data_IF_717891934491
#
_entry.id   IF_717891934491
#
_cell.length_a   1.000
_cell.length_b   1.000
_cell.length_c   1.000
_cell.angle_alpha   90.00
_cell.angle_beta   90.00
_cell.angle_gamma   90.00
#
_symmetry.space_group_name_H-M   'P 1'
#
loop_
_entity.id
_entity.type
_entity.pdbx_description
1 polymer ?
#
# COMPACT_ATOMS: atom_id res chain seq x y z
N UNK A 1 0.57 -13.25 11.09
CA UNK A 1 1.91 -13.57 10.90
C UNK A 1 1.94 -14.51 9.46
N UNK A 2 2.81 -14.42 9.15
CA UNK A 2 3.49 -14.81 7.92
C UNK A 2 4.37 -15.88 8.05
N UNK A 3 4.47 -17.34 8.46
CA UNK A 3 5.31 -17.76 9.33
C UNK A 3 6.20 -18.82 7.91
N UNK A 4 6.75 -19.32 7.44
CA UNK A 4 7.85 -19.83 6.94
C UNK A 4 7.81 -19.25 5.29
N UNK A 5 7.18 -17.60 4.88
CA UNK A 5 6.67 -17.25 3.67
C UNK A 5 7.98 -17.44 3.11
N UNK A 6 9.39 -17.26 3.59
CA UNK A 6 10.50 -16.75 2.23
C UNK A 6 11.02 -18.52 2.24
N UNK A 7 10.56 -19.40 2.69
CA UNK A 7 11.00 -20.60 2.41
C UNK A 7 11.13 -21.06 1.30
N UNK A 8 9.76 -20.81 0.21
CA UNK A 8 10.09 -21.40 -1.09
C UNK A 8 11.38 -20.03 -1.85
N UNK A 9 11.61 -18.52 -1.75
CA UNK A 9 12.37 -18.27 -2.54
C UNK A 9 13.85 -18.68 -1.41
N UNK A 10 13.82 -19.07 -0.62
CA UNK A 10 15.30 -19.65 -0.18
C UNK A 10 15.36 -20.97 -0.68
N UNK A 11 14.67 -21.72 -1.90
CA UNK A 11 15.06 -22.93 -2.06
C UNK A 11 15.56 -22.64 -3.52
N UNK A 12 15.34 -21.33 -4.22
CA UNK A 12 15.43 -21.07 -5.59
C UNK A 12 16.95 -20.60 -5.22
N UNK A 13 17.17 -19.73 -4.49
CA UNK A 13 18.67 -18.67 -4.52
C UNK A 13 18.80 -18.49 -3.21
N UNK A 14 19.82 -18.47 -3.12
CA UNK A 14 20.50 -18.71 -1.86
C UNK A 14 20.53 -16.87 -1.25
N UNK A 15 20.90 -16.68 0.56
CA UNK A 15 20.85 -15.28 1.06
C UNK A 15 20.12 -13.92 0.12
N UNK A 16 19.61 -13.68 0.35
CA UNK A 16 18.87 -12.48 -0.42
C UNK A 16 20.13 -11.23 -0.34
N UNK A 17 20.20 -10.30 -1.15
CA UNK A 17 20.39 -8.77 -0.94
C UNK A 17 19.75 -7.87 -1.35
N UNK A 18 20.69 -6.44 -1.21
CA UNK A 18 19.63 -5.25 -1.37
C UNK A 18 19.08 -4.99 -3.03
N UNK A 19 20.14 -5.77 -4.00
CA UNK A 19 20.28 -5.49 -5.40
C UNK A 19 19.03 -6.69 -5.76
N UNK A 20 18.89 -7.69 -5.14
CA UNK A 20 17.55 -8.68 -5.44
C UNK A 20 16.31 -7.95 -5.37
N UNK A 21 15.65 -6.87 -4.50
CA UNK A 21 14.81 -6.25 -4.54
C UNK A 21 14.74 -5.24 -5.41
N UNK A 22 15.36 -5.02 -6.41
CA UNK A 22 15.42 -4.52 -7.98
C UNK A 22 14.85 -5.57 -8.93
N UNK A 23 15.31 -6.62 -9.05
CA UNK A 23 14.68 -7.88 -10.13
C UNK A 23 13.36 -8.07 -9.84
N UNK A 24 12.38 -6.99 -10.52
CA UNK A 24 10.76 -8.11 -10.57
C UNK A 24 10.71 -9.27 -10.77
N UNK A 25 11.59 -9.75 -11.37
CA UNK A 25 11.43 -11.42 -11.31
C UNK A 25 12.27 -11.90 -9.57
N UNK A 26 12.28 -11.61 -8.75
CA UNK A 26 12.92 -11.86 -7.97
C UNK A 26 11.88 -12.80 -6.87
N UNK A 27 12.66 -14.16 -6.61
CA UNK A 27 11.66 -14.63 -5.61
C UNK A 27 10.97 -13.96 -4.63
N UNK A 28 12.13 -13.38 -3.97
CA UNK A 28 12.51 -12.72 -2.94
C UNK A 28 11.10 -11.50 -2.98
N UNK A 29 11.10 -10.77 -3.42
CA UNK A 29 9.96 -9.55 -4.15
C UNK A 29 8.77 -10.25 -4.18
N UNK A 30 8.54 -11.27 -4.59
CA UNK A 30 7.44 -12.21 -5.63
C UNK A 30 7.20 -12.22 -4.01
N UNK A 31 7.76 -13.15 -2.82
CA UNK A 31 7.21 -13.14 -1.37
C UNK A 31 6.62 -12.21 -1.04
N UNK A 32 7.40 -10.97 -0.65
CA UNK A 32 7.39 -9.60 0.01
C UNK A 32 5.89 -9.14 -0.76
N UNK A 33 5.39 -9.12 -1.86
CA UNK A 33 4.32 -8.63 -2.38
C UNK A 33 3.25 -9.45 -2.42
N UNK A 34 3.48 -10.53 -1.92
CA UNK A 34 2.50 -11.41 -1.28
C UNK A 34 2.01 -11.43 -0.15
N UNK A 35 2.90 -11.04 0.86
CA UNK A 35 2.84 -10.47 2.07
C UNK A 35 1.92 -9.76 3.04
N UNK A 36 0.98 -9.81 3.52
CA UNK A 36 -0.47 -9.74 4.36
C UNK A 36 0.53 -8.60 5.54
N UNK A 37 -0.03 -7.87 5.64
CA UNK A 37 -0.21 -6.86 6.84
C UNK A 37 -0.70 -7.29 7.65
N UNK A 38 -0.10 -7.27 9.21
CA UNK A 38 -0.99 -7.98 10.37
C UNK A 38 -2.45 -6.97 10.70
N UNK A 39 -3.25 -8.51 10.76
CA UNK A 39 -4.76 -8.16 11.05
C UNK A 39 -5.01 -6.57 12.32
N UNK A 40 -3.87 -6.38 12.91
CA UNK A 40 -3.90 -5.25 13.38
C UNK A 40 -3.11 -3.68 12.94
N UNK A 41 -3.22 -3.54 11.37
CA UNK A 41 -2.50 -2.70 11.22
C UNK A 41 -3.81 -2.30 9.69
N UNK A 42 -4.16 -1.02 9.85
CA UNK A 42 -5.07 -0.57 8.94
C UNK A 42 -4.72 -0.19 7.39
N UNK A 43 -4.62 -0.46 6.74
CA UNK A 43 -3.93 -0.14 5.65
C UNK A 43 -4.84 0.79 4.81
N UNK A 44 -4.48 1.62 4.39
CA UNK A 44 -5.28 3.20 3.78
C UNK A 44 -4.14 3.11 1.74
N UNK A 45 -5.07 3.21 0.58
CA UNK A 45 -4.49 3.23 -0.32
C UNK A 45 -5.07 4.65 -0.94
N UNK A 46 -3.42 5.63 -1.28
CA UNK A 46 -4.32 6.63 -2.06
C UNK A 46 -4.04 6.40 -3.06
N UNK A 47 -4.70 7.10 -4.25
CA UNK A 47 -4.00 6.76 -5.24
C UNK A 47 -4.35 7.43 -6.65
N UNK A 48 -3.28 8.31 -7.14
CA UNK A 48 -3.73 8.90 -8.48
C UNK A 48 -4.27 8.09 -9.95
N UNK A 49 -5.16 8.77 -10.67
CA UNK A 49 -5.51 8.23 -11.97
C UNK A 49 -5.97 9.36 -12.55
N UNK A 50 -5.29 9.90 -13.58
CA UNK A 50 -5.31 10.76 -14.64
C UNK A 50 -6.44 10.14 -16.00
N UNK A 51 -6.76 9.30 -15.82
CA UNK A 51 -7.56 8.61 -16.92
C UNK A 51 -8.85 8.22 -16.30
N UNK A 52 -9.47 8.35 -15.60
CA UNK A 52 -10.99 7.38 -15.11
C UNK A 52 -11.63 6.56 -16.41
N UNK A 53 -11.78 7.11 -17.42
CA UNK A 53 -12.35 6.48 -19.36
C UNK A 53 -11.88 5.67 -19.63
N UNK A 54 -10.51 5.14 -19.40
CA UNK A 54 -9.55 4.31 -20.57
C UNK A 54 -9.08 3.36 -18.86
N UNK A 55 -9.41 2.03 -19.14
CA UNK A 55 -9.06 0.86 -18.03
C UNK A 55 -7.53 0.51 -18.43
N UNK A 56 -7.37 0.83 -19.72
CA UNK A 56 -6.05 0.62 -20.26
C UNK A 56 -4.66 1.47 -19.76
N UNK A 57 -5.30 2.91 -19.41
CA UNK A 57 -3.97 3.95 -19.02
C UNK A 57 -4.46 4.35 -17.50
N UNK A 58 -5.20 3.84 -16.63
CA UNK A 58 -5.10 4.23 -15.33
C UNK A 58 -4.12 4.10 -14.42
N UNK A 59 -3.81 5.49 -13.98
CA UNK A 59 -3.10 5.52 -13.12
C UNK A 59 -2.50 7.00 -13.25
N UNK A 60 -0.96 7.36 -12.38
CA UNK A 60 -1.10 8.83 -12.22
C UNK A 60 0.18 9.39 -13.14
N UNK A 61 -0.21 8.67 -14.88
CA UNK A 61 1.17 9.01 -15.65
C UNK A 61 2.75 8.39 -15.14
N UNK A 62 3.02 7.98 -13.79
CA UNK A 62 4.28 7.35 -13.38
C UNK A 62 3.55 5.92 -13.37
N UNK A 63 2.74 5.89 -12.64
CA UNK A 63 2.55 4.46 -11.85
C UNK A 63 1.27 3.96 -12.23
N UNK A 64 1.29 2.66 -13.16
CA UNK A 64 0.22 2.13 -13.35
C UNK A 64 -1.10 2.01 -12.09
N UNK A 65 -2.15 2.50 -12.11
CA UNK A 65 -3.24 2.18 -10.96
C UNK A 65 -3.16 0.62 -10.04
N UNK A 66 -2.92 -0.31 -11.19
CA UNK A 66 -2.91 -1.79 -10.62
C UNK A 66 -1.57 -2.08 -9.83
N UNK A 67 -0.83 -1.14 -9.87
CA UNK A 67 0.83 -1.19 -8.55
C UNK A 67 0.60 -0.31 -7.41
N UNK A 68 0.14 0.45 -7.55
CA UNK A 68 -0.19 1.37 -6.70
C UNK A 68 -1.29 1.31 -5.38
N UNK A 69 -2.26 0.27 -5.86
CA UNK A 69 -3.34 -0.33 -4.92
C UNK A 69 -2.40 -1.25 -3.99
N UNK A 70 -2.52 -1.18 -2.91
CA UNK A 70 -2.42 -2.53 -2.29
C UNK A 70 -3.38 -3.06 -2.01
N UNK A 71 -3.15 -4.99 -2.44
CA UNK A 71 -3.82 -6.35 -2.49
C UNK A 71 -5.07 -6.04 -1.61
N UNK A 72 -4.49 -5.74 -0.50
CA UNK A 72 -5.81 -5.26 1.02
C UNK A 72 -5.62 -4.37 1.53
N UNK A 73 -5.92 -2.75 1.28
CA UNK A 73 -6.19 -1.89 1.60
C UNK A 73 -7.68 -1.83 2.08
N UNK A 74 -7.71 -1.64 3.48
CA UNK A 74 -9.14 -1.04 4.09
C UNK A 74 -9.89 -0.19 3.39
N UNK A 75 -9.42 0.65 3.05
CA UNK A 75 -9.97 2.30 1.87
C UNK A 75 -8.73 2.31 0.83
N UNK A 76 -9.94 2.88 0.05
CA UNK A 76 -9.10 3.32 -1.31
C UNK A 76 -9.60 4.74 -1.50
N UNK A 77 -8.85 5.29 -1.42
CA UNK A 77 -9.23 6.81 -2.26
C UNK A 77 -8.71 7.01 -3.75
N UNK A 78 -9.34 6.94 -4.86
CA UNK A 78 -8.60 7.81 -6.14
C UNK A 78 -8.80 8.82 -6.10
N UNK A 79 -7.90 10.03 -6.85
CA UNK A 79 -7.32 10.89 -6.99
C UNK A 79 -7.56 11.37 -8.25
N UNK A 80 -8.29 12.05 -8.74
CA UNK A 80 -7.62 12.22 -10.88
C UNK A 80 -6.99 13.96 -10.52
N UNK A 81 -5.50 13.14 -10.75
CA UNK A 81 -4.05 14.01 -10.37
C UNK A 81 -2.89 13.13 -10.84
N UNK A 82 -2.25 13.53 -11.21
CA UNK A 82 -0.52 13.39 -11.85
C UNK A 82 0.29 12.83 -10.31
N UNK A 83 1.02 12.20 -10.69
CA UNK A 83 1.95 11.41 -9.51
C UNK A 83 2.53 13.05 -8.54
N UNK A 84 3.07 13.59 -8.98
CA UNK A 84 3.86 14.78 -8.74
C UNK A 84 2.54 15.76 -7.97
N UNK A 85 1.24 15.76 -8.34
CA UNK A 85 0.94 16.59 -7.55
C UNK A 85 -0.24 16.34 -6.70
N UNK A 86 -0.09 14.53 -6.67
CA UNK A 86 -1.31 14.16 -5.76
C UNK A 86 -1.59 14.20 -4.40
N UNK A 87 -0.09 14.76 -4.25
CA UNK A 87 0.30 15.22 -2.13
C UNK A 87 -0.19 16.29 -1.44
N UNK A 88 -0.50 17.54 -2.87
CA UNK A 88 -1.18 18.36 -2.93
C UNK A 88 -2.51 18.76 -2.74
N UNK A 89 -3.01 17.85 -3.53
CA UNK A 89 -4.21 17.78 -3.58
C UNK A 89 -5.28 17.43 -2.77
N UNK A 90 -5.97 18.35 -2.64
CA UNK A 90 -6.91 18.52 -1.46
C UNK A 90 -7.89 17.45 -1.22
N UNK A 91 -7.78 16.24 -1.87
CA UNK A 91 -8.37 15.45 -1.56
C UNK A 91 -8.04 14.07 -1.02
N UNK A 92 -6.23 14.06 -1.06
CA UNK A 92 -5.47 13.49 -0.58
C UNK A 92 -5.31 13.90 1.21
N UNK A 93 -5.16 15.72 0.80
CA UNK A 93 -4.99 16.17 2.41
C UNK A 93 -5.70 15.77 3.21
N UNK A 94 -7.62 15.64 3.12
CA UNK A 94 -8.58 15.53 4.07
C UNK A 94 -8.98 13.98 3.80
N UNK A 95 -8.38 13.10 3.49
CA UNK A 95 -8.08 12.01 3.63
C UNK A 95 -7.33 11.44 4.52
N UNK A 96 -5.80 11.89 4.13
CA UNK A 96 -4.59 11.66 5.79
C UNK A 96 -5.38 12.42 6.69
N UNK A 97 -6.15 13.74 6.76
CA UNK A 97 -6.54 14.36 7.76
C UNK A 97 -7.93 13.56 8.62
N UNK A 98 -8.63 13.24 7.79
CA UNK A 98 -9.45 11.60 8.11
C UNK A 98 -9.49 10.40 9.00
N UNK A 99 -8.04 9.74 8.22
CA UNK A 99 -7.09 8.50 8.34
C UNK A 99 -6.89 9.12 10.13
N UNK A 100 -5.87 10.33 10.13
CA UNK A 100 -5.50 10.41 11.11
C UNK A 100 -6.21 10.52 11.95
N UNK A 101 -7.38 11.56 11.79
CA UNK A 101 -8.54 11.59 13.14
C UNK A 101 -9.76 10.38 13.36
N UNK A 102 -9.60 9.44 12.82
CA UNK A 102 -9.77 8.17 12.94
C UNK A 102 -9.24 7.12 13.75
N UNK A 103 -7.55 7.37 13.48
CA UNK A 103 -6.47 6.51 14.52
C UNK A 103 -6.69 7.36 15.84
N UNK A 104 -6.47 9.05 16.12
CA UNK A 104 -6.24 9.86 17.47
C UNK A 104 -7.57 8.89 18.34
N UNK A 105 -8.73 9.06 17.26
CA UNK A 105 -10.21 8.42 18.20
C UNK A 105 -10.64 6.90 18.86
N UNK A 106 -9.56 5.83 17.77
CA UNK A 106 -9.49 4.47 18.15
C UNK A 106 -8.53 4.35 19.26
N UNK A 107 -7.55 5.41 19.12
CA UNK A 107 -6.48 5.08 20.60
C UNK A 107 -7.13 5.89 21.76
N UNK A 108 -7.69 7.13 21.59
CA UNK A 108 -8.37 7.26 23.44
C UNK A 108 -9.48 6.08 23.43
N UNK A 109 -10.40 5.39 22.85
CA UNK A 109 -11.43 5.01 22.96
C UNK A 109 -10.59 3.46 23.83
N UNK A 110 -9.27 3.07 23.25
CA UNK A 110 -8.17 1.92 23.82
C UNK A 110 -8.39 2.38 25.14
N UNK A 111 -7.59 3.34 25.10
CA UNK A 111 -7.19 3.84 26.12
C UNK A 111 -8.09 3.93 27.56
N UNK A 112 -9.57 4.76 27.10
CA UNK A 112 -10.57 4.75 27.92
C UNK A 112 -11.19 3.18 28.65
N UNK A 113 -10.97 1.98 28.03
CA UNK A 113 -11.48 0.43 28.36
C UNK A 113 -10.19 0.20 29.10
N UNK A 114 -9.01 0.77 29.25
CA UNK A 114 -7.65 0.13 29.74
C UNK A 114 -7.71 0.79 31.18
N UNK A 115 -8.32 1.46 31.74
CA UNK A 115 -8.86 2.39 33.36
C UNK A 115 -9.98 1.48 33.76
#
# INVERSE_FOLDING_TARGET
>A
QNPGAFLPAFKIQSQPNSIDMLGFENPFLKVFQSLRPSEHIQVHSIAGDMNQFFESRKGDTVVPLSSALATKSDTVTIVEEKHMELHHHPKTISEIIRILQQNITEADALASKAK
#
